data_IF_400262258001
#
_entry.id   IF_400262258001
#
_cell.length_a   1.000
_cell.length_b   1.000
_cell.length_c   1.000
_cell.angle_alpha   90.00
_cell.angle_beta   90.00
_cell.angle_gamma   90.00
#
_symmetry.space_group_name_H-M   'P 1'
#
loop_
_entity.id
_entity.type
_entity.pdbx_description
1 polymer ?
#
# COMPACT_ATOMS: atom_id res chain seq x y z
N UNK A 1 81.91 -13.75 0.25
CA UNK A 1 80.58 -14.83 0.25
C UNK A 1 79.32 -14.03 -0.37
N UNK A 2 78.42 -14.01 -0.69
CA UNK A 2 77.37 -12.97 -1.66
C UNK A 2 75.89 -13.40 -0.95
N UNK A 3 75.63 -12.51 -0.18
CA UNK A 3 73.83 -11.88 -0.62
C UNK A 3 72.99 -10.55 -0.67
N UNK A 4 72.63 -10.33 -1.42
CA UNK A 4 71.60 -9.19 -1.50
C UNK A 4 70.73 -8.82 -1.15
N UNK A 5 69.57 -8.53 -0.29
CA UNK A 5 68.58 -7.89 -0.29
C UNK A 5 67.76 -8.39 -1.84
N UNK A 6 66.35 -9.27 -1.08
CA UNK A 6 65.82 -9.47 -2.51
C UNK A 6 65.19 -8.70 -2.53
N UNK A 7 64.72 -7.88 -3.32
CA UNK A 7 63.58 -6.76 -4.10
C UNK A 7 62.39 -7.75 -5.02
N UNK A 8 61.67 -8.00 -3.98
CA UNK A 8 60.67 -9.24 -4.71
C UNK A 8 59.85 -8.31 -5.98
N UNK A 9 60.40 -8.60 -7.45
CA UNK A 9 59.42 -8.14 -8.15
C UNK A 9 58.57 -8.82 -8.32
N UNK A 10 57.15 -7.91 -8.37
CA UNK A 10 55.94 -8.41 -8.43
C UNK A 10 55.75 -8.55 -9.99
N UNK A 11 55.14 -9.86 -10.23
CA UNK A 11 55.25 -10.05 -12.14
C UNK A 11 53.98 -9.35 -12.61
N UNK A 12 53.67 -8.17 -13.42
CA UNK A 12 53.05 -7.72 -14.42
C UNK A 12 51.94 -8.44 -14.87
N UNK A 13 52.19 -9.68 -14.63
CA UNK A 13 51.11 -10.60 -15.36
C UNK A 13 49.99 -10.87 -15.03
N UNK A 14 49.36 -10.22 -13.92
CA UNK A 14 48.11 -10.77 -12.50
C UNK A 14 47.54 -9.70 -13.37
N UNK A 15 46.95 -9.04 -14.34
CA UNK A 15 45.75 -7.68 -14.50
C UNK A 15 44.87 -8.43 -15.12
N UNK A 16 45.14 -9.73 -15.67
CA UNK A 16 43.64 -10.42 -16.59
C UNK A 16 43.14 -11.29 -16.06
N UNK A 17 43.46 -11.64 -15.32
CA UNK A 17 42.78 -12.61 -14.11
C UNK A 17 41.59 -11.83 -13.15
N UNK A 18 41.89 -10.82 -13.03
CA UNK A 18 40.94 -9.76 -12.19
C UNK A 18 39.81 -9.08 -12.23
N UNK A 19 39.73 -8.70 -13.68
CA UNK A 19 38.80 -8.69 -14.38
C UNK A 19 37.65 -9.61 -14.18
N UNK A 20 37.53 -10.78 -14.37
CA UNK A 20 36.17 -12.00 -14.42
C UNK A 20 35.60 -11.78 -13.31
N UNK A 21 36.14 -11.84 -12.06
CA UNK A 21 35.31 -11.77 -11.09
C UNK A 21 34.60 -10.84 -10.63
N UNK A 22 34.35 -9.74 -11.13
CA UNK A 22 33.97 -8.19 -10.96
C UNK A 22 32.37 -8.42 -11.45
N UNK A 23 32.27 -9.35 -12.81
CA UNK A 23 31.42 -9.30 -13.62
C UNK A 23 30.12 -10.18 -13.25
N UNK A 24 29.77 -10.99 -12.22
CA UNK A 24 28.95 -11.98 -12.24
C UNK A 24 27.72 -11.39 -10.99
N UNK A 25 28.25 -10.37 -10.51
CA UNK A 25 27.76 -9.92 -9.58
C UNK A 25 26.73 -8.54 -9.58
N UNK A 26 25.81 -8.76 -10.86
CA UNK A 26 25.02 -7.14 -11.12
C UNK A 26 23.97 -7.93 -10.86
N UNK A 27 23.02 -7.20 -9.54
CA UNK A 27 21.54 -7.81 -9.33
C UNK A 27 20.59 -7.19 -10.91
N UNK A 28 19.88 -8.30 -11.35
CA UNK A 28 18.48 -7.79 -11.95
C UNK A 28 17.99 -6.42 -11.65
N UNK A 29 18.19 -5.32 -12.70
CA UNK A 29 17.74 -3.90 -12.49
C UNK A 29 16.68 -4.25 -11.61
N UNK A 30 16.65 -3.05 -10.88
CA UNK A 30 15.92 -2.05 -9.89
C UNK A 30 15.35 -1.32 -10.84
N UNK A 31 14.41 -1.76 -11.50
CA UNK A 31 13.80 -0.90 -12.65
C UNK A 31 12.91 0.45 -12.05
N UNK A 32 13.81 1.41 -12.15
CA UNK A 32 13.45 2.88 -11.78
C UNK A 32 11.90 2.52 -11.55
N UNK A 33 11.28 2.36 -10.14
CA UNK A 33 9.99 2.05 -9.61
C UNK A 33 9.31 3.68 -10.10
N UNK A 34 8.95 3.67 -11.15
CA UNK A 34 7.64 4.57 -11.78
C UNK A 34 7.02 5.01 -11.10
N UNK A 35 6.81 5.77 -10.11
CA UNK A 35 5.90 6.36 -8.46
C UNK A 35 4.65 6.37 -9.09
N UNK A 36 3.65 5.40 -9.48
CA UNK A 36 2.40 5.79 -10.30
C UNK A 36 1.76 6.02 -8.88
N UNK A 37 2.07 7.31 -8.11
CA UNK A 37 1.24 7.60 -6.92
C UNK A 37 0.03 8.20 -7.14
N UNK A 38 -0.40 8.94 -8.06
CA UNK A 38 -1.88 8.84 -8.47
C UNK A 38 -2.80 7.52 -8.58
N UNK A 39 -1.83 6.59 -9.33
CA UNK A 39 -3.03 4.93 -9.53
C UNK A 39 -3.36 4.10 -7.77
N UNK A 40 -2.10 4.44 -7.32
CA UNK A 40 -2.09 3.94 -5.80
C UNK A 40 -3.25 4.64 -5.17
N UNK A 41 -3.19 6.23 -5.16
CA UNK A 41 -4.30 6.66 -4.26
C UNK A 41 -6.07 6.45 -4.90
N UNK A 42 -5.56 6.33 -5.98
CA UNK A 42 -7.22 6.34 -6.41
C UNK A 42 -7.79 4.40 -6.09
N UNK A 43 -6.57 3.34 -6.16
CA UNK A 43 -7.11 2.47 -6.02
C UNK A 43 -7.16 2.29 -4.14
N UNK A 44 -6.70 2.79 -3.25
CA UNK A 44 -6.79 3.00 -2.17
C UNK A 44 -8.52 3.75 -2.01
N UNK A 45 -8.48 4.74 -2.32
CA UNK A 45 -9.81 5.85 -2.56
C UNK A 45 -10.79 4.85 -2.77
N UNK A 46 -10.84 3.70 -4.13
CA UNK A 46 -11.73 2.91 -4.86
C UNK A 46 -12.29 1.81 -3.86
N UNK A 47 -10.91 1.43 -2.95
CA UNK A 47 -11.07 0.14 -1.72
C UNK A 47 -11.78 0.85 -0.39
N UNK A 48 -11.76 2.28 -0.13
CA UNK A 48 -12.29 2.47 1.30
C UNK A 48 -14.18 3.64 0.96
N UNK A 49 -14.16 3.63 -0.23
CA UNK A 49 -15.59 4.10 -0.99
C UNK A 49 -16.92 3.28 -0.27
N UNK A 50 -16.48 1.94 -0.45
CA UNK A 50 -17.91 1.18 0.17
C UNK A 50 -18.00 0.99 2.01
N UNK A 51 -16.77 1.19 2.25
CA UNK A 51 -16.75 1.00 3.93
C UNK A 51 -17.07 2.39 4.21
N UNK A 52 -16.61 3.77 3.66
CA UNK A 52 -17.21 4.90 4.41
C UNK A 52 -18.56 5.50 3.98
N UNK A 53 -19.29 5.03 3.11
CA UNK A 53 -20.65 4.78 2.86
C UNK A 53 -21.14 3.92 3.72
N UNK A 54 -20.97 2.60 4.44
CA UNK A 54 -21.65 2.12 4.83
C UNK A 54 -21.55 2.71 6.57
N UNK A 55 -20.63 3.16 6.84
CA UNK A 55 -20.32 3.94 7.94
C UNK A 55 -21.06 4.91 8.22
N UNK A 56 -20.99 5.92 6.81
CA UNK A 56 -22.20 7.20 7.14
C UNK A 56 -23.79 6.90 7.31
N UNK A 57 -23.91 5.66 6.58
CA UNK A 57 -25.27 5.59 6.89
C UNK A 57 -25.53 4.79 8.32
N UNK A 58 -24.80 3.94 8.61
CA UNK A 58 -24.88 3.42 10.15
C UNK A 58 -24.62 4.53 11.08
N UNK A 59 -24.16 6.14 10.88
CA UNK A 59 -23.72 6.84 11.78
C UNK A 59 -24.79 7.94 11.87
N UNK A 60 -25.65 7.96 10.91
CA UNK A 60 -27.21 8.74 10.34
C UNK A 60 -27.90 8.15 11.19
N UNK A 61 -28.40 6.98 10.67
CA UNK A 61 -29.27 5.90 10.94
C UNK A 61 -29.42 5.98 12.74
N UNK A 62 -28.42 6.34 13.71
CA UNK A 62 -28.02 6.12 15.06
C UNK A 62 -28.78 7.37 15.30
N UNK A 63 -27.97 8.61 14.80
CA UNK A 63 -28.78 9.72 15.08
C UNK A 63 -30.27 10.37 15.02
N UNK A 64 -30.69 9.67 13.99
CA UNK A 64 -32.01 9.63 13.25
C UNK A 64 -32.89 9.04 14.07
N UNK A 65 -32.52 7.74 14.35
CA UNK A 65 -33.50 7.22 15.22
C UNK A 65 -33.87 5.91 13.89
N UNK A 66 -33.77 6.21 12.43
CA UNK A 66 -34.87 5.50 11.44
C UNK A 66 -33.69 3.85 11.76
N UNK A 67 -34.80 3.25 11.14
CA UNK A 67 -34.43 1.99 10.97
C UNK A 67 -33.88 1.65 9.29
N UNK A 68 -32.87 0.93 9.29
CA UNK A 68 -32.24 0.62 7.71
C UNK A 68 -32.06 -0.96 7.72
N UNK A 69 -33.39 -1.66 7.16
CA UNK A 69 -32.78 -3.42 7.15
C UNK A 69 -31.97 -3.57 6.00
N UNK A 70 -31.60 -4.93 5.30
CA UNK A 70 -31.48 -5.35 4.55
C UNK A 70 -32.71 -6.16 3.44
N UNK A 71 -33.68 -6.00 4.07
CA UNK A 71 -34.81 -6.88 3.42
C UNK A 71 -35.42 -5.76 2.85
N UNK A 72 -35.43 -4.38 2.73
CA UNK A 72 -36.47 -3.77 1.86
C UNK A 72 -36.06 -2.34 2.34
N UNK A 73 -36.38 -1.21 1.42
CA UNK A 73 -36.55 0.12 2.16
C UNK A 73 -37.69 0.28 2.90
N UNK A 74 -36.94 0.86 3.83
CA UNK A 74 -37.80 1.67 4.27
C UNK A 74 -37.59 3.18 4.41
N UNK A 75 -38.98 3.65 4.95
CA UNK A 75 -39.38 5.32 4.68
C UNK A 75 -38.68 5.64 5.68
N UNK A 76 -37.70 6.80 5.53
CA UNK A 76 -37.02 7.51 6.65
C UNK A 76 -36.63 9.09 6.10
N UNK A 77 -38.01 9.60 6.68
CA UNK A 77 -38.03 11.08 6.51
C UNK A 77 -37.19 12.29 7.50
N UNK A 78 -36.32 12.77 6.96
CA UNK A 78 -34.77 13.59 7.74
C UNK A 78 -35.20 14.91 7.24
N UNK A 79 -35.93 15.86 7.80
CA UNK A 79 -35.96 17.30 7.22
C UNK A 79 -37.28 17.66 6.36
N UNK A 80 -38.36 16.64 6.40
CA UNK A 80 -39.32 16.40 5.39
C UNK A 80 -38.72 15.69 3.86
N UNK A 81 -37.40 15.59 3.66
CA UNK A 81 -37.13 14.72 2.68
C UNK A 81 -36.96 13.05 3.10
N UNK A 82 -37.28 12.56 1.94
CA UNK A 82 -37.52 10.69 2.40
C UNK A 82 -36.14 10.61 1.88
N UNK A 83 -34.97 9.92 2.70
CA UNK A 83 -33.29 9.40 2.66
C UNK A 83 -33.36 7.52 2.48
N UNK A 84 -34.76 7.39 2.90
CA UNK A 84 -34.94 6.26 2.92
C UNK A 84 -34.42 4.92 2.08
N UNK A 85 -34.29 5.27 0.49
CA UNK A 85 -33.90 4.65 -0.92
C UNK A 85 -32.22 4.93 -0.73
N UNK A 86 -31.86 5.75 -0.26
CA UNK A 86 -30.33 5.55 -0.19
C UNK A 86 -29.80 5.16 0.53
N UNK A 87 -30.48 4.89 1.90
CA UNK A 87 -29.44 4.53 3.20
C UNK A 87 -29.33 3.04 2.92
N UNK A 88 -30.46 2.22 1.83
CA UNK A 88 -30.83 0.96 1.65
C UNK A 88 -29.76 1.09 0.39
N UNK A 89 -29.15 1.74 -0.54
CA UNK A 89 -28.14 1.73 -1.07
C UNK A 89 -26.78 1.52 -0.26
N UNK A 90 -26.48 2.60 0.22
CA UNK A 90 -25.43 2.99 1.18
C UNK A 90 -25.40 1.40 1.79
N UNK A 91 -26.61 0.90 2.29
CA UNK A 91 -26.47 -0.30 3.48
C UNK A 91 -25.95 -1.84 2.36
N UNK A 92 -26.18 -1.52 1.22
CA UNK A 92 -26.05 -2.88 0.21
C UNK A 92 -24.25 -2.63 -0.22
N UNK A 93 -23.72 -1.17 -0.31
CA UNK A 93 -22.52 -1.25 -0.50
C UNK A 93 -21.42 -1.51 0.54
N UNK A 94 -22.32 -1.85 1.74
CA UNK A 94 -21.29 -2.67 2.66
C UNK A 94 -21.21 -3.98 2.18
N UNK A 95 -21.77 -4.81 1.89
CA UNK A 95 -21.50 -6.22 0.79
C UNK A 95 -20.11 -6.10 0.10
N UNK A 96 -20.34 -5.42 -0.75
CA UNK A 96 -18.98 -4.99 -1.21
C UNK A 96 -17.59 -4.81 0.01
N UNK A 97 -18.01 -4.70 1.02
CA UNK A 97 -16.87 -4.46 2.44
C UNK A 97 -16.13 -5.46 2.45
N UNK A 98 -16.97 -7.16 2.56
CA UNK A 98 -16.78 -8.42 3.05
C UNK A 98 -15.66 -8.34 1.79
N UNK A 99 -15.83 -8.45 0.27
CA UNK A 99 -14.54 -9.18 -0.07
C UNK A 99 -13.52 -8.05 -0.34
N UNK A 100 -13.66 -6.58 -0.09
CA UNK A 100 -12.51 -5.55 -0.15
C UNK A 100 -11.68 -5.85 0.96
N UNK A 101 -12.30 -6.57 2.37
CA UNK A 101 -11.99 -6.46 3.59
C UNK A 101 -10.05 -6.59 3.69
N UNK A 102 -9.79 -7.85 3.53
CA UNK A 102 -8.56 -8.11 2.82
C UNK A 102 -7.65 -7.32 2.16
N UNK A 103 -8.15 -6.34 1.42
CA UNK A 103 -7.15 -5.18 0.41
C UNK A 103 -7.46 -4.11 1.18
N UNK A 104 -8.09 -3.80 2.36
CA UNK A 104 -8.10 -2.71 3.42
C UNK A 104 -6.67 -2.92 4.31
N UNK A 105 -7.49 -4.14 4.86
CA UNK A 105 -5.88 -4.87 5.68
C UNK A 105 -4.76 -4.66 5.18
N UNK A 106 -4.17 -4.91 4.26
CA UNK A 106 -3.31 -5.09 3.58
C UNK A 106 -2.51 -3.36 2.85
N UNK A 107 -3.96 -2.72 2.68
CA UNK A 107 -3.60 -1.03 2.41
C UNK A 107 -3.05 -0.37 4.26
N UNK A 108 -3.32 -1.23 5.10
CA UNK A 108 -3.66 -0.37 6.56
C UNK A 108 -2.11 -0.49 6.86
N UNK A 109 -1.58 -1.83 6.73
CA UNK A 109 -0.50 -2.19 7.14
C UNK A 109 0.69 -2.19 6.43
N UNK A 110 0.23 -1.63 5.25
CA UNK A 110 1.61 -1.32 4.07
C UNK A 110 1.63 0.50 4.51
N UNK A 111 0.83 1.25 5.03
CA UNK A 111 0.69 2.35 5.16
C UNK A 111 1.41 2.40 6.93
N UNK A 112 1.22 1.32 8.07
CA UNK A 112 1.87 1.51 9.03
C UNK A 112 3.47 1.07 8.93
N UNK A 113 3.77 0.71 8.31
CA UNK A 113 5.09 -0.26 7.99
C UNK A 113 5.94 0.70 7.69
N UNK A 114 5.48 1.71 6.46
CA UNK A 114 5.56 2.94 5.71
C UNK A 114 5.67 4.21 6.91
N UNK A 115 4.83 3.73 7.76
CA UNK A 115 4.41 5.25 8.86
C UNK A 115 5.86 5.11 9.60
N UNK A 116 5.91 3.99 10.27
CA UNK A 116 6.87 3.50 11.00
C UNK A 116 8.34 3.60 10.70
N UNK A 117 8.86 3.06 9.27
CA UNK A 117 10.07 3.17 8.80
C UNK A 117 10.23 4.36 8.43
N UNK A 118 9.27 5.78 8.05
CA UNK A 118 9.44 6.64 8.06
C UNK A 118 9.38 7.74 9.47
N UNK A 119 9.42 7.24 10.60
CA UNK A 119 9.33 7.49 11.94
C UNK A 119 10.78 7.76 12.48
N UNK A 120 11.28 6.02 12.21
CA UNK A 120 12.62 5.57 12.64
C UNK A 120 13.71 6.44 11.81
N UNK A 121 13.40 7.30 10.79
CA UNK A 121 13.85 7.53 10.11
C UNK A 121 14.80 6.76 9.18
N UNK A 122 14.53 5.42 8.44
CA UNK A 122 14.74 4.79 7.61
C UNK A 122 14.45 5.77 6.28
N UNK A 123 14.96 6.26 5.96
CA UNK A 123 14.52 7.17 4.45
C UNK A 123 14.82 6.41 3.34
N UNK A 124 14.12 5.22 3.17
CA UNK A 124 14.00 4.31 1.28
C UNK A 124 14.54 5.41 1.27
N UNK A 125 15.59 5.00 -0.10
CA UNK A 125 16.41 6.56 -1.05
C UNK A 125 15.05 5.91 -2.64
#
# INVERSE_FOLDING_TARGET
MLRPAQRRRIPAGLAPLRRELAMSVVPPGVSRRKRNRPMLLLGVLIVWTPFLLLVLSLVVTRLTGCTVNEAGTQPCRIAGLDIGGLFYTLMMMGWLVIPLLPFMALTLIGAAVAGVLALFGIRWP
#
